data_IF_873763713804
#
_entry.id   IF_873763713804
#
_cell.length_a   1.000
_cell.length_b   1.000
_cell.length_c   1.000
_cell.angle_alpha   90.00
_cell.angle_beta   90.00
_cell.angle_gamma   90.00
#
_symmetry.space_group_name_H-M   'P 1'
#
loop_
_entity.id
_entity.type
_entity.pdbx_description
1 polymer ?
#
# COMPACT_ATOMS: atom_id res chain seq x y z
N UNK A 1 -29.22 -5.31 -17.04
CA UNK A 1 -28.45 -4.45 -18.40
C UNK A 1 -26.94 -4.48 -17.96
N UNK A 2 -26.07 -6.03 -18.19
CA UNK A 2 -24.57 -5.61 -18.13
C UNK A 2 -23.98 -4.49 -19.08
N UNK A 3 -23.73 -3.95 -18.57
CA UNK A 3 -22.43 -3.16 -19.07
C UNK A 3 -20.87 -3.12 -18.93
N UNK A 4 -20.52 -4.28 -20.27
CA UNK A 4 -18.92 -4.75 -20.20
C UNK A 4 -18.13 -3.41 -20.28
N UNK A 5 -17.21 -2.69 -19.80
CA UNK A 5 -16.59 -1.56 -20.02
C UNK A 5 -15.46 -1.95 -19.77
N UNK A 6 -14.34 -2.19 -20.79
CA UNK A 6 -13.01 -2.81 -21.15
C UNK A 6 -12.07 -1.37 -20.57
N UNK A 7 -10.69 -1.70 -20.05
CA UNK A 7 -9.54 -0.95 -20.37
C UNK A 7 -8.50 -0.59 -18.75
N UNK A 8 -7.45 -1.43 -18.67
CA UNK A 8 -6.19 -0.94 -18.24
C UNK A 8 -5.93 0.07 -16.26
N UNK A 9 -5.19 -0.49 -15.91
CA UNK A 9 -4.16 -1.52 -15.06
C UNK A 9 -4.17 -1.25 -13.31
N UNK A 10 -5.33 -0.73 -13.02
CA UNK A 10 -5.25 -0.11 -11.62
C UNK A 10 -6.31 -0.71 -10.68
N UNK A 11 -7.30 -1.41 -11.59
CA UNK A 11 -8.55 -2.57 -11.10
C UNK A 11 -8.02 -3.56 -10.04
N UNK A 12 -6.44 -4.15 -10.34
CA UNK A 12 -6.19 -5.16 -9.79
C UNK A 12 -5.87 -5.33 -8.28
N UNK A 13 -6.20 -4.79 -7.58
CA UNK A 13 -6.39 -5.06 -6.21
C UNK A 13 -7.80 -4.93 -5.64
N UNK A 14 -8.47 -4.34 -6.04
CA UNK A 14 -9.99 -4.41 -5.96
C UNK A 14 -10.63 -5.17 -6.58
N UNK A 15 -10.80 -5.62 -8.25
CA UNK A 15 -12.05 -5.62 -8.87
C UNK A 15 -11.37 -7.77 -9.37
N UNK A 16 -10.42 -8.13 -8.22
CA UNK A 16 -9.89 -9.66 -8.88
C UNK A 16 -11.06 -10.47 -8.27
N UNK A 17 -12.58 -10.26 -8.02
CA UNK A 17 -13.65 -10.74 -7.08
C UNK A 17 -14.85 -11.45 -7.67
N UNK A 18 -15.02 -10.80 -9.01
CA UNK A 18 -15.87 -11.23 -9.56
C UNK A 18 -16.24 -11.81 -10.87
N UNK A 19 -15.32 -12.50 -11.36
CA UNK A 19 -15.63 -13.05 -12.88
C UNK A 19 -14.64 -13.82 -12.97
N UNK A 20 -14.64 -15.01 -12.69
CA UNK A 20 -14.76 -16.38 -13.64
C UNK A 20 -15.72 -17.48 -12.85
N UNK A 21 -16.74 -17.73 -14.33
CA UNK A 21 -17.34 -18.67 -13.93
C UNK A 21 -16.91 -19.85 -14.82
N UNK A 22 -16.62 -20.99 -14.21
CA UNK A 22 -16.00 -22.18 -13.99
C UNK A 22 -17.10 -23.16 -15.72
N UNK A 23 -16.64 -23.26 -17.32
CA UNK A 23 -17.09 -24.05 -17.92
C UNK A 23 -16.52 -25.21 -18.16
N UNK A 24 -16.92 -26.08 -17.54
CA UNK A 24 -16.24 -27.70 -17.54
C UNK A 24 -15.86 -28.10 -19.46
N UNK A 25 -14.68 -28.51 -19.38
CA UNK A 25 -14.94 -29.83 -20.22
C UNK A 25 -13.64 -30.25 -19.97
N UNK A 26 -13.98 -31.83 -19.69
CA UNK A 26 -13.08 -32.85 -19.49
C UNK A 26 -12.35 -33.30 -20.70
N UNK A 27 -10.58 -33.72 -20.62
CA UNK A 27 -10.50 -34.55 -21.33
C UNK A 27 -8.92 -35.17 -20.62
N UNK A 28 -9.13 -36.40 -20.03
CA UNK A 28 -8.31 -37.43 -19.86
C UNK A 28 -7.01 -37.58 -20.56
N UNK A 29 -5.80 -37.52 -20.39
CA UNK A 29 -4.59 -38.28 -20.69
C UNK A 29 -4.10 -38.54 -19.38
N UNK A 30 -3.97 -39.85 -19.66
CA UNK A 30 -2.84 -40.21 -17.89
C UNK A 30 -1.16 -40.60 -18.86
N UNK A 31 -0.48 -40.18 -18.37
CA UNK A 31 0.71 -40.30 -18.78
C UNK A 31 1.61 -40.30 -17.36
N UNK A 32 2.51 -41.40 -16.58
CA UNK A 32 3.19 -41.99 -15.36
C UNK A 32 3.93 -41.03 -16.12
N UNK A 33 5.12 -40.44 -15.73
CA UNK A 33 6.45 -40.42 -15.26
C UNK A 33 6.79 -40.31 -13.84
N UNK A 34 7.69 -41.01 -12.99
CA UNK A 34 8.10 -41.29 -12.26
C UNK A 34 8.85 -40.30 -11.85
N UNK A 35 8.35 -38.78 -10.98
CA UNK A 35 9.17 -37.53 -10.57
C UNK A 35 9.95 -38.13 -9.49
N UNK A 36 11.72 -38.20 -8.55
CA UNK A 36 11.99 -38.07 -7.83
C UNK A 36 11.15 -37.22 -6.98
N UNK A 37 10.81 -37.64 -5.56
CA UNK A 37 10.52 -37.16 -4.20
C UNK A 37 10.71 -35.90 -4.10
N UNK A 38 10.27 -34.60 -4.21
CA UNK A 38 10.97 -33.18 -3.76
C UNK A 38 11.60 -33.44 -2.06
N UNK A 39 12.50 -33.34 -2.08
CA UNK A 39 13.71 -33.43 -0.96
C UNK A 39 12.97 -32.31 -0.41
N UNK A 40 12.34 -32.65 0.81
CA UNK A 40 12.12 -31.31 2.06
C UNK A 40 12.85 -30.63 2.18
N UNK A 41 12.21 -29.20 1.62
CA UNK A 41 13.43 -28.15 2.14
C UNK A 41 13.28 -27.85 3.44
N UNK A 42 14.08 -28.70 4.31
CA UNK A 42 14.38 -28.59 5.51
C UNK A 42 15.20 -26.89 5.65
N UNK A 43 14.63 -26.35 6.24
CA UNK A 43 15.23 -24.75 6.24
C UNK A 43 15.93 -24.90 7.41
N UNK A 44 17.11 -24.46 6.81
CA UNK A 44 18.83 -25.17 7.69
C UNK A 44 18.70 -24.32 9.20
N UNK A 45 18.66 -25.02 10.12
CA UNK A 45 18.70 -24.16 11.10
C UNK A 45 19.29 -23.51 11.70
N UNK A 46 20.61 -22.99 11.10
CA UNK A 46 21.41 -22.37 11.40
C UNK A 46 20.26 -20.56 10.78
N UNK A 47 19.49 -20.72 9.24
CA UNK A 47 18.81 -19.56 8.95
C UNK A 47 17.65 -19.46 9.86
N UNK A 48 17.18 -20.35 10.41
CA UNK A 48 16.29 -19.77 11.58
C UNK A 48 16.73 -19.30 12.77
N UNK A 49 17.97 -19.84 13.49
CA UNK A 49 18.91 -19.27 14.48
C UNK A 49 19.22 -17.80 13.90
N UNK A 50 20.02 -17.75 12.68
CA UNK A 50 20.28 -16.38 11.91
C UNK A 50 19.11 -15.33 12.47
N UNK A 51 18.30 -15.59 12.07
CA UNK A 51 16.66 -14.56 12.14
C UNK A 51 16.33 -14.52 13.21
N UNK A 52 16.53 -15.19 14.34
CA UNK A 52 16.27 -14.92 15.65
C UNK A 52 17.16 -14.42 16.46
N UNK A 53 18.31 -14.85 15.70
CA UNK A 53 19.25 -13.70 16.50
C UNK A 53 19.46 -12.27 16.12
N UNK A 54 19.13 -12.15 14.88
CA UNK A 54 19.29 -10.56 14.09
C UNK A 54 17.69 -9.65 14.45
N UNK A 55 16.52 -10.49 14.49
CA UNK A 55 15.33 -9.93 15.55
C UNK A 55 15.76 -9.75 17.09
N UNK A 56 16.48 -10.43 17.75
CA UNK A 56 17.21 -10.34 18.95
C UNK A 56 17.46 -8.99 18.90
N UNK A 57 19.01 -8.61 18.08
CA UNK A 57 19.33 -7.74 18.21
C UNK A 57 19.06 -6.32 17.08
N UNK A 58 18.04 -6.23 17.04
CA UNK A 58 16.99 -5.19 16.82
C UNK A 58 16.05 -4.65 17.75
N UNK A 59 15.37 -5.73 18.17
CA UNK A 59 14.53 -5.26 19.79
C UNK A 59 15.87 -5.31 20.34
N UNK A 60 17.04 -5.66 21.05
CA UNK A 60 18.30 -5.27 21.67
C UNK A 60 18.00 -3.78 21.30
N UNK A 61 19.03 -3.20 19.91
CA UNK A 61 19.13 -2.02 19.53
C UNK A 61 18.36 -1.30 19.47
N UNK A 62 16.79 -1.21 19.65
CA UNK A 62 15.68 -0.60 20.24
C UNK A 62 15.44 -0.44 21.32
N UNK A 63 15.86 -1.22 22.12
CA UNK A 63 15.93 -1.29 24.03
C UNK A 63 17.47 -0.24 24.19
N UNK A 64 18.57 -0.18 23.92
CA UNK A 64 19.73 0.00 23.78
C UNK A 64 19.51 1.56 23.56
N UNK A 65 19.04 2.14 22.44
CA UNK A 65 18.91 3.35 22.28
C UNK A 65 18.25 3.90 23.27
N UNK A 66 17.01 3.28 24.13
CA UNK A 66 16.25 4.01 25.06
C UNK A 66 16.76 3.75 26.54
N UNK A 67 17.65 2.93 26.21
CA UNK A 67 18.68 2.40 27.91
C UNK A 67 19.58 3.14 28.03
N UNK A 68 20.20 3.77 26.56
CA UNK A 68 21.90 4.37 27.00
C UNK A 68 21.47 5.97 26.58
N UNK A 69 20.35 6.40 26.41
CA UNK A 69 20.28 7.59 26.63
C UNK A 69 19.03 8.30 27.69
N UNK A 70 18.68 7.31 28.37
CA UNK A 70 17.80 7.37 29.54
C UNK A 70 18.23 6.52 30.51
N UNK A 71 18.07 6.87 31.55
CA UNK A 71 17.76 5.87 32.87
C UNK A 71 17.03 4.92 32.67
N UNK A 72 16.78 3.40 33.45
CA UNK A 72 16.18 2.56 33.43
C UNK A 72 14.74 2.68 34.02
N UNK A 73 14.40 3.76 34.32
CA UNK A 73 13.01 4.33 34.66
C UNK A 73 12.25 5.06 33.55
N UNK A 74 13.26 5.31 32.82
CA UNK A 74 12.42 6.74 31.85
C UNK A 74 12.46 5.71 30.68
N UNK A 75 13.15 4.53 30.17
CA UNK A 75 12.54 3.57 28.94
C UNK A 75 11.31 2.84 29.63
N UNK A 76 11.32 2.43 30.86
CA UNK A 76 9.87 1.58 31.19
C UNK A 76 8.55 2.54 31.02
N UNK A 77 8.60 4.02 31.14
CA UNK A 77 7.68 5.37 31.23
C UNK A 77 7.45 5.51 29.55
N UNK A 78 8.74 5.57 28.82
CA UNK A 78 8.38 5.40 27.34
C UNK A 78 7.89 3.97 26.96
N UNK A 79 7.95 3.22 27.08
CA UNK A 79 7.16 1.44 26.93
C UNK A 79 5.54 1.62 27.52
N UNK A 80 5.64 2.50 28.50
CA UNK A 80 4.04 2.42 28.66
C UNK A 80 3.52 3.41 28.06
N UNK A 81 3.66 4.36 27.46
CA UNK A 81 3.53 5.16 26.73
C UNK A 81 3.29 4.98 24.94
N UNK A 82 4.28 4.25 24.64
CA UNK A 82 3.85 3.60 23.25
C UNK A 82 2.91 2.93 23.81
N UNK A 83 2.41 1.90 24.70
CA UNK A 83 1.42 0.90 24.95
C UNK A 83 -0.11 2.11 24.34
N UNK A 84 0.18 2.42 25.36
CA UNK A 84 -1.30 3.73 25.06
C UNK A 84 -1.46 3.94 24.17
N UNK A 85 -0.56 4.41 23.50
CA UNK A 85 -0.73 5.62 22.06
C UNK A 85 -1.18 4.17 20.98
N UNK A 86 -0.48 3.09 21.14
CA UNK A 86 -0.69 2.41 19.97
C UNK A 86 -2.48 1.35 20.03
N UNK A 87 -2.60 1.03 21.74
CA UNK A 87 -3.92 1.16 21.70
C UNK A 87 -4.67 1.95 21.82
N UNK A 88 -4.98 3.44 21.39
CA UNK A 88 -5.50 4.19 20.85
C UNK A 88 -6.19 4.03 19.28
N UNK A 89 -4.56 4.37 18.37
CA UNK A 89 -4.56 3.93 16.95
C UNK A 89 -5.25 3.02 16.58
N UNK A 90 -5.84 1.54 17.20
CA UNK A 90 -6.96 0.96 16.58
C UNK A 90 -8.01 1.70 16.63
N UNK A 91 -8.49 2.91 16.97
CA UNK A 91 -9.51 3.47 17.01
C UNK A 91 -9.65 4.53 15.53
N UNK A 92 -8.88 4.52 15.44
CA UNK A 92 -8.66 4.85 13.22
C UNK A 92 -9.17 4.13 12.62
N UNK A 93 -8.84 2.78 12.61
CA UNK A 93 -9.57 1.63 12.07
C UNK A 93 -11.07 1.89 12.02
N UNK A 94 -11.72 2.22 10.70
CA UNK A 94 -13.47 2.15 10.58
C UNK A 94 -13.76 0.99 9.26
N UNK A 95 -14.24 -0.01 10.29
CA UNK A 95 -14.75 -1.12 9.51
C UNK A 95 -15.86 -0.97 8.98
N UNK A 96 -16.36 0.32 9.05
CA UNK A 96 -17.61 0.37 8.35
C UNK A 96 -17.11 0.75 6.50
N UNK A 97 -16.50 1.62 6.11
CA UNK A 97 -15.51 2.46 5.61
C UNK A 97 -14.23 1.56 4.70
N UNK A 98 -13.80 0.56 5.57
CA UNK A 98 -12.37 -0.18 5.43
C UNK A 98 -11.45 0.49 5.31
N UNK A 99 -11.42 1.67 5.62
CA UNK A 99 -10.10 2.65 5.56
C UNK A 99 -9.48 2.83 6.86
N UNK A 100 -8.60 3.29 7.53
CA UNK A 100 -8.05 3.98 8.28
C UNK A 100 -8.30 5.65 8.46
N UNK A 101 -9.33 5.92 8.92
CA UNK A 101 -9.50 7.03 8.91
C UNK A 101 -8.22 7.88 9.42
N UNK A 102 -8.37 9.66 8.46
CA UNK A 102 -7.61 10.63 9.24
C UNK A 102 -7.55 11.19 10.01
N UNK A 103 -8.84 11.59 10.85
CA UNK A 103 -9.05 11.84 12.26
C UNK A 103 -10.13 11.31 12.91
N UNK A 104 -9.85 10.99 13.64
CA UNK A 104 -11.24 10.80 14.96
C UNK A 104 -11.84 11.88 15.75
N UNK A 105 -12.84 11.76 16.35
CA UNK A 105 -13.30 13.05 17.24
C UNK A 105 -13.33 14.67 16.72
N UNK A 106 -13.27 14.48 15.79
CA UNK A 106 -13.45 15.68 14.76
C UNK A 106 -14.43 16.32 15.25
N UNK A 107 -13.54 18.22 15.95
CA UNK A 107 -13.77 19.24 16.73
C UNK A 107 -13.71 20.48 16.10
N UNK A 108 -14.09 20.57 14.83
CA UNK A 108 -14.00 22.14 13.99
C UNK A 108 -13.01 21.49 12.85
N UNK A 109 -13.00 22.74 12.05
CA UNK A 109 -11.57 22.51 10.66
C UNK A 109 -12.60 22.61 9.91
N UNK A 110 -11.66 22.14 8.64
CA UNK A 110 -12.47 21.55 7.12
C UNK A 110 -12.51 20.29 7.27
N UNK A 111 -14.14 19.98 7.05
CA UNK A 111 -14.41 18.86 6.74
C UNK A 111 -14.12 18.13 5.72
N UNK A 112 -13.40 16.90 5.99
CA UNK A 112 -13.61 15.82 4.77
C UNK A 112 -14.36 15.03 4.19
N UNK A 113 -15.54 14.98 3.53
CA UNK A 113 -16.64 14.10 3.49
C UNK A 113 -16.64 12.68 2.95
N UNK A 114 -14.90 12.39 2.37
CA UNK A 114 -14.46 11.12 1.86
C UNK A 114 -14.03 10.06 2.86
N UNK A 115 -13.24 11.30 4.15
CA UNK A 115 -12.70 10.99 4.98
C UNK A 115 -11.58 9.96 4.29
N UNK A 116 -10.74 10.30 3.68
CA UNK A 116 -9.29 9.87 2.49
C UNK A 116 -8.21 11.20 3.12
N UNK A 117 -7.30 10.63 3.10
CA UNK A 117 -6.00 11.67 3.41
C UNK A 117 -4.32 10.69 3.02
N UNK A 118 -3.81 11.20 2.45
CA UNK A 118 -2.38 10.88 2.29
C UNK A 118 -1.73 10.28 3.79
N UNK A 119 -2.16 10.58 5.13
CA UNK A 119 -1.47 11.26 5.82
C UNK A 119 -1.16 9.08 6.54
N UNK A 120 -1.85 8.33 6.02
CA UNK A 120 -2.37 7.04 6.50
C UNK A 120 -0.85 6.36 5.99
N UNK A 121 -1.09 6.70 4.08
CA UNK A 121 0.10 5.84 3.34
C UNK A 121 1.60 6.94 3.96
N UNK A 122 1.77 7.88 4.33
CA UNK A 122 3.06 8.90 4.86
C UNK A 122 3.30 8.06 6.07
N UNK A 123 2.50 7.99 7.16
CA UNK A 123 2.63 7.33 8.32
C UNK A 123 3.15 6.28 8.45
N UNK A 124 2.88 4.79 7.53
CA UNK A 124 3.30 4.04 7.23
C UNK A 124 4.79 3.36 6.75
N UNK A 125 4.99 4.63 5.95
CA UNK A 125 6.48 4.67 5.16
C UNK A 125 7.43 4.94 5.78
N UNK A 126 6.75 6.27 6.87
CA UNK A 126 7.92 6.35 7.84
C UNK A 126 7.60 6.20 9.30
N UNK A 127 7.11 4.84 9.62
CA UNK A 127 6.96 4.34 11.09
C UNK A 127 6.58 3.13 10.86
N UNK A 128 6.34 1.94 9.77
CA UNK A 128 6.12 0.77 10.01
C UNK A 128 7.52 0.45 10.79
N UNK A 129 7.11 -0.47 11.22
CA UNK A 129 8.00 -1.29 11.67
C UNK A 129 7.66 -3.21 11.60
N UNK A 130 8.30 -3.89 12.10
CA UNK A 130 8.48 -5.33 11.05
C UNK A 130 7.66 -5.74 12.57
N UNK A 131 6.26 -5.20 13.42
CA UNK A 131 5.67 -5.25 14.47
C UNK A 131 4.14 -6.02 14.11
N UNK A 132 3.90 -5.91 12.96
CA UNK A 132 2.37 -6.08 12.17
C UNK A 132 1.34 -5.47 12.50
N UNK A 133 1.67 -3.91 12.89
CA UNK A 133 0.50 -2.96 13.85
C UNK A 133 0.97 -2.18 12.49
N UNK A 134 -0.12 -1.98 11.28
CA UNK A 134 -0.66 -0.92 10.11
C UNK A 134 0.82 -0.82 9.44
N UNK A 135 1.44 -1.94 9.00
CA UNK A 135 2.89 -2.35 8.40
C UNK A 135 2.09 -2.16 7.11
N UNK A 136 3.00 -2.11 6.09
CA UNK A 136 2.93 -1.92 4.55
C UNK A 136 1.83 -2.66 3.56
N UNK A 137 1.86 -3.90 4.53
CA UNK A 137 1.19 -5.40 3.99
C UNK A 137 0.05 -5.59 4.69
N UNK A 138 -0.24 -4.76 6.24
CA UNK A 138 -1.08 -5.47 6.35
C UNK A 138 -2.56 -5.05 6.07
N UNK A 139 -3.69 -6.41 6.17
CA UNK A 139 -4.86 -5.64 5.59
C UNK A 139 -6.04 -4.18 5.88
N UNK A 140 -5.29 -4.01 6.80
CA UNK A 140 -5.84 -2.25 6.54
C UNK A 140 -5.20 -1.25 6.37
N UNK A 141 -3.90 -1.62 5.99
CA UNK A 141 -3.39 -0.18 4.99
C UNK A 141 -3.44 -0.78 3.52
N UNK A 142 -2.98 -2.22 3.36
CA UNK A 142 -3.88 -2.19 2.05
C UNK A 142 -5.12 -2.02 1.62
N UNK A 143 -6.81 -2.14 2.17
CA UNK A 143 -7.75 -1.89 1.72
C UNK A 143 -7.72 -0.32 2.64
N UNK A 144 -6.75 0.56 3.21
CA UNK A 144 -6.44 2.11 3.26
C UNK A 144 -6.47 2.01 1.81
N UNK A 145 -5.25 1.60 1.25
CA UNK A 145 -4.25 2.04 -0.31
C UNK A 145 -6.02 1.95 -0.92
N UNK A 146 -6.16 0.62 -1.40
CA UNK A 146 -7.29 0.36 -2.56
C UNK A 146 -8.70 1.46 -2.26
N UNK A 147 -9.01 1.80 -1.23
CA UNK A 147 -10.00 2.22 -0.85
C UNK A 147 -9.92 3.95 -0.99
N UNK A 148 -8.55 4.63 -0.65
CA UNK A 148 -8.14 5.81 -1.35
C UNK A 148 -7.99 5.92 -2.67
N UNK A 149 -7.43 5.39 -3.35
CA UNK A 149 -7.18 5.33 -4.42
C UNK A 149 -8.60 5.18 -5.65
N UNK A 150 -9.33 4.51 -4.89
CA UNK A 150 -10.80 4.57 -5.48
C UNK A 150 -11.47 5.48 -5.58
N UNK A 151 -11.48 6.31 -4.04
CA UNK A 151 -12.28 7.51 -4.15
C UNK A 151 -11.26 8.80 -4.53
N UNK A 152 -10.16 8.64 -4.95
CA UNK A 152 -9.84 9.56 -5.23
C UNK A 152 -9.80 9.63 -6.72
N UNK A 153 -9.82 9.09 -7.63
CA UNK A 153 -9.90 8.93 -9.11
C UNK A 153 -10.96 9.39 -9.83
N UNK A 154 -12.10 9.71 -8.98
CA UNK A 154 -13.36 10.35 -9.84
C UNK A 154 -13.40 11.63 -9.32
N UNK A 155 -12.48 12.02 -8.41
CA UNK A 155 -12.20 13.74 -7.99
C UNK A 155 -11.67 14.50 -8.88
N UNK A 156 -10.65 14.58 -9.61
CA UNK A 156 -10.10 14.91 -10.35
C UNK A 156 -10.04 14.44 -11.79
N UNK A 157 -10.03 15.27 -12.26
CA UNK A 157 -10.11 15.16 -14.41
C UNK A 157 -8.82 15.00 -14.67
N UNK A 158 -7.33 15.20 -14.28
CA UNK A 158 -6.23 14.69 -14.74
C UNK A 158 -6.39 13.28 -14.32
N UNK A 159 -7.16 12.81 -13.30
CA UNK A 159 -6.93 11.15 -13.22
C UNK A 159 -7.82 10.42 -14.39
N UNK A 160 -8.67 10.49 -15.15
CA UNK A 160 -8.76 10.16 -16.38
C UNK A 160 -8.11 9.92 -17.41
N UNK A 161 -8.17 9.08 -17.76
CA UNK A 161 -7.55 8.27 -18.95
C UNK A 161 -7.21 9.05 -20.11
N UNK A 162 -6.47 9.79 -20.54
CA UNK A 162 -6.32 10.40 -21.85
C UNK A 162 -5.48 9.68 -22.73
N UNK A 163 -4.87 8.44 -22.47
CA UNK A 163 -4.63 7.29 -23.60
C UNK A 163 -4.15 6.44 -23.48
N UNK A 164 -3.87 5.26 -24.59
CA UNK A 164 -3.58 3.79 -23.63
C UNK A 164 -2.07 3.35 -23.48
N UNK A 165 -1.39 4.41 -23.58
CA UNK A 165 -0.01 4.06 -23.51
C UNK A 165 1.15 4.52 -21.49
N UNK A 166 1.95 4.04 -21.65
CA UNK A 166 2.00 4.01 -20.09
C UNK A 166 2.84 5.34 -19.77
N UNK A 167 2.79 6.52 -21.09
CA UNK A 167 2.91 7.54 -20.73
C UNK A 167 1.29 8.79 -20.58
N UNK A 168 0.87 7.78 -20.64
CA UNK A 168 -0.98 7.75 -19.54
C UNK A 168 -0.84 7.94 -18.31
N UNK A 169 -0.70 8.48 -17.50
CA UNK A 169 -0.79 8.44 -16.26
C UNK A 169 -1.77 8.33 -14.86
N UNK A 170 -2.69 7.44 -15.46
CA UNK A 170 -3.71 7.44 -15.43
C UNK A 170 -3.74 6.97 -14.16
N UNK A 171 -2.77 6.62 -13.05
CA UNK A 171 -3.08 7.00 -11.47
C UNK A 171 -3.74 7.73 -11.08
N UNK A 172 -4.84 7.35 -9.58
CA UNK A 172 -5.25 8.60 -9.13
C UNK A 172 -4.58 9.47 -7.72
N UNK A 173 -4.70 11.08 -7.80
CA UNK A 173 -3.26 11.56 -7.17
C UNK A 173 -3.99 12.51 -6.50
N UNK A 174 -3.94 13.01 -5.24
CA UNK A 174 -4.25 13.64 -4.80
C UNK A 174 -4.50 14.18 -3.20
N UNK A 175 -4.97 15.13 -2.62
CA UNK A 175 -5.78 15.63 -1.78
C UNK A 175 -6.82 16.66 -1.72
N UNK A 176 -7.45 16.40 -0.59
CA UNK A 176 -8.97 17.67 -0.52
C UNK A 176 -7.97 18.97 -0.37
N UNK A 177 -7.02 19.17 -0.44
CA UNK A 177 -6.63 20.71 -0.15
C UNK A 177 -5.84 21.12 -0.67
N UNK A 178 -6.02 22.39 -1.10
CA UNK A 178 -5.61 23.50 -2.79
C UNK A 178 -4.53 24.67 -2.44
N UNK A 179 -4.46 24.26 -1.70
CA UNK A 179 -2.70 25.28 -1.18
C UNK A 179 -3.38 26.53 -0.13
N UNK A 180 -4.34 27.22 -0.68
CA UNK A 180 -5.17 28.31 0.10
C UNK A 180 -6.35 28.39 0.48
N UNK A 181 -7.81 27.59 0.20
CA UNK A 181 -8.62 28.13 0.46
C UNK A 181 -9.77 26.31 0.94
N UNK A 182 -10.42 26.46 2.44
CA UNK A 182 -10.48 25.60 2.64
C UNK A 182 -11.93 24.70 2.13
N UNK A 183 -12.71 25.68 1.17
CA UNK A 183 -13.41 25.58 0.51
C UNK A 183 -13.67 24.78 -1.08
N UNK A 184 -12.51 25.19 -1.84
CA UNK A 184 -11.79 24.87 -2.91
C UNK A 184 -12.42 23.09 -3.30
N UNK A 185 -11.99 22.80 -4.40
CA UNK A 185 -11.33 21.34 -4.55
C UNK A 185 -9.70 21.43 -4.28
N UNK A 186 -9.52 20.58 -3.60
CA UNK A 186 -8.06 19.81 -3.61
C UNK A 186 -7.44 19.62 -4.85
N UNK A 187 -6.22 19.74 -5.26
CA UNK A 187 -5.18 19.37 -6.18
C UNK A 187 -4.36 17.58 -5.64
N UNK A 188 -3.97 17.19 -6.87
CA UNK A 188 -2.83 16.37 -7.09
C UNK A 188 -1.30 16.84 -6.33
N UNK A 189 -1.37 16.02 -5.43
CA UNK A 189 0.08 16.36 -4.76
C UNK A 189 1.27 14.95 -5.14
N UNK A 190 2.31 16.16 -5.66
CA UNK A 190 3.66 15.43 -5.78
C UNK A 190 3.74 14.45 -4.46
N UNK A 191 4.29 14.98 -3.29
CA UNK A 191 4.14 14.23 -2.48
C UNK A 191 3.70 12.60 -2.32
N UNK A 192 2.30 13.10 -2.52
CA UNK A 192 1.51 11.84 -2.33
C UNK A 192 1.24 10.78 -3.08
N UNK A 193 1.88 11.27 -4.36
CA UNK A 193 2.04 10.19 -5.47
C UNK A 193 3.37 9.64 -5.31
N UNK A 194 3.88 10.07 -4.73
CA UNK A 194 5.66 9.82 -4.73
C UNK A 194 5.40 8.66 -3.99
N UNK A 195 4.61 8.89 -3.01
CA UNK A 195 4.10 8.19 -1.42
C UNK A 195 3.22 6.75 -2.17
N UNK A 196 2.42 7.00 -3.10
CA UNK A 196 1.41 5.57 -3.60
C UNK A 196 2.78 4.58 -4.15
N UNK A 197 3.56 5.08 -4.78
CA UNK A 197 4.41 4.56 -5.85
C UNK A 197 5.80 4.10 -4.88
N UNK A 198 5.91 4.61 -3.66
CA UNK A 198 6.93 4.09 -2.48
C UNK A 198 6.07 3.13 -1.70
N UNK A 199 4.88 2.92 -1.31
CA UNK A 199 3.96 2.08 -1.17
C UNK A 199 4.11 0.65 -1.72
N UNK A 200 3.92 1.24 -2.53
CA UNK A 200 3.85 -0.17 -3.60
C UNK A 200 5.48 -0.76 -3.73
N UNK A 201 6.50 -0.46 -3.79
CA UNK A 201 7.37 -0.95 -3.71
C UNK A 201 7.96 -1.33 -2.78
N UNK A 202 7.61 -0.42 -1.66
CA UNK A 202 7.73 -1.39 -0.23
C UNK A 202 6.69 -2.41 0.03
N UNK A 203 5.79 -3.11 0.02
CA UNK A 203 4.91 -3.95 -0.19
C UNK A 203 5.70 -5.21 -1.23
N UNK A 204 6.31 -4.55 -2.07
CA UNK A 204 6.99 -5.94 -3.48
C UNK A 204 8.06 -5.81 -2.70
N UNK A 205 8.65 -5.21 -1.25
CA UNK A 205 9.88 -5.88 -1.05
C UNK A 205 9.74 -6.81 0.58
N UNK A 206 8.71 -6.39 0.98
CA UNK A 206 8.06 -6.76 1.99
C UNK A 206 7.36 -8.25 1.79
N UNK A 207 6.60 -8.77 0.13
CA UNK A 207 6.25 -9.74 -0.42
C UNK A 207 7.62 -10.60 -0.72
N UNK A 208 8.48 -9.79 -1.46
CA UNK A 208 9.64 -10.52 -1.84
C UNK A 208 10.44 -11.40 -1.00
N UNK A 209 10.43 -10.64 0.40
CA UNK A 209 11.69 -11.00 1.44
C UNK A 209 11.27 -12.92 1.56
N UNK A 210 12.21 -13.15 2.54
CA UNK A 210 12.11 -14.78 2.21
C UNK A 210 11.42 -15.33 3.03
N UNK A 211 10.79 -16.28 2.85
CA UNK A 211 10.25 -17.06 3.39
C UNK A 211 8.28 -16.56 3.98
N UNK A 212 8.37 -14.89 3.28
CA UNK A 212 6.66 -14.78 3.46
C UNK A 212 5.68 -15.75 2.16
N UNK A 213 4.71 -15.87 2.17
CA UNK A 213 3.56 -16.35 1.60
C UNK A 213 3.04 -14.94 1.63
N UNK A 214 2.14 -14.94 0.64
CA UNK A 214 1.11 -13.48 0.52
C UNK A 214 -0.77 -14.11 0.92
N UNK A 215 -0.90 -13.69 2.14
CA UNK A 215 -2.33 -14.33 2.26
C UNK A 215 -3.25 -13.16 2.44
N UNK A 216 -4.39 -13.19 1.96
CA UNK A 216 -5.28 -12.05 1.99
C UNK A 216 -6.52 -12.90 2.63
N UNK A 217 -6.28 -11.35 4.28
CA UNK A 217 -7.69 -12.03 4.79
C UNK A 217 -9.11 -11.45 3.72
N UNK A 218 -9.31 -10.43 2.99
CA UNK A 218 -10.44 -9.48 2.75
C UNK A 218 -10.34 -10.17 1.27
N UNK A 219 -9.66 -10.87 0.14
CA UNK A 219 -9.81 -10.92 -1.25
C UNK A 219 -8.53 -12.19 -1.35
N UNK A 220 -9.22 -12.64 -2.77
CA UNK A 220 -8.83 -13.90 -3.58
C UNK A 220 -9.01 -14.97 -3.12
N UNK A 221 -9.77 -15.52 -2.83
CA UNK A 221 -10.23 -16.78 -1.08
C UNK A 221 -9.58 -16.65 0.31
N UNK A 222 -9.67 -15.66 0.42
CA UNK A 222 -9.70 -15.26 1.95
C UNK A 222 -9.10 -16.21 2.86
N UNK A 223 -8.06 -16.15 2.95
CA UNK A 223 -6.82 -17.11 3.96
C UNK A 223 -6.20 -18.24 3.26
N UNK A 224 -6.24 -17.97 1.99
CA UNK A 224 -5.35 -18.45 1.20
C UNK A 224 -3.96 -17.74 1.52
N UNK A 225 -2.84 -18.68 1.29
CA UNK A 225 -1.63 -18.77 1.59
C UNK A 225 -1.03 -18.81 -0.10
N UNK A 226 -0.75 -17.37 -0.56
CA UNK A 226 0.15 -17.90 -1.74
C UNK A 226 1.66 -17.31 -1.86
N UNK A 227 1.90 -19.08 -2.09
CA UNK A 227 3.54 -19.02 -1.85
C UNK A 227 4.38 -18.46 -2.85
N UNK A 228 5.15 -17.85 -2.92
CA UNK A 228 6.21 -17.11 -3.87
C UNK A 228 6.78 -18.40 -5.41
N UNK A 229 6.37 -19.24 -5.13
CA UNK A 229 6.51 -19.82 -6.40
C UNK A 229 5.57 -20.34 -7.27
N UNK A 230 4.12 -19.72 -6.57
CA UNK A 230 2.78 -20.11 -7.24
C UNK A 230 2.75 -18.78 -8.14
N UNK A 231 2.24 -19.13 -9.34
CA UNK A 231 1.85 -18.14 -10.74
C UNK A 231 1.22 -16.79 -9.93
N UNK A 232 0.19 -17.29 -9.26
CA UNK A 232 -0.41 -15.67 -8.48
C UNK A 232 0.31 -15.09 -7.57
N UNK A 233 1.12 -15.57 -6.94
CA UNK A 233 2.07 -14.60 -6.49
C UNK A 233 2.84 -13.55 -7.37
N UNK A 234 3.59 -14.32 -8.49
CA UNK A 234 4.09 -13.67 -9.48
C UNK A 234 3.39 -12.58 -9.88
N UNK A 235 1.97 -12.81 -10.37
CA UNK A 235 1.26 -11.94 -10.75
C UNK A 235 0.70 -11.03 -10.04
N UNK A 236 0.50 -10.95 -9.07
CA UNK A 236 0.46 -10.16 -7.55
C UNK A 236 1.70 -9.13 -7.74
N UNK A 237 2.60 -9.68 -7.50
CA UNK A 237 4.27 -8.57 -7.80
C UNK A 237 4.17 -8.00 -8.87
N UNK A 238 4.14 -8.81 -10.04
CA UNK A 238 3.71 -7.83 -11.28
C UNK A 238 3.18 -6.88 -11.51
N UNK A 239 2.02 -7.04 -11.07
CA UNK A 239 0.65 -6.07 -10.84
C UNK A 239 1.00 -4.81 -9.80
N UNK A 240 2.13 -4.89 -8.46
CA UNK A 240 2.36 -4.11 -7.83
C UNK A 240 3.47 -3.39 -8.71
N UNK A 241 4.59 -3.91 -8.72
CA UNK A 241 5.43 -3.30 -9.77
C UNK A 241 5.29 -2.28 -10.96
N UNK A 242 4.18 -2.61 -11.81
CA UNK A 242 3.25 -2.13 -12.40
C UNK A 242 2.46 -0.90 -12.21
N UNK A 243 1.97 -0.84 -10.55
CA UNK A 243 1.31 0.21 -10.04
C UNK A 243 2.22 1.02 -9.76
N UNK A 244 3.45 1.01 -8.74
CA UNK A 244 4.46 2.01 -8.52
C UNK A 244 5.02 2.90 -9.62
N UNK A 245 5.63 2.04 -10.92
CA UNK A 245 6.08 2.69 -12.33
C UNK A 245 4.77 3.73 -12.55
N UNK A 246 3.87 3.42 -12.84
CA UNK A 246 2.97 4.10 -13.25
C UNK A 246 2.64 5.45 -12.54
N UNK A 247 3.30 5.33 -11.00
CA UNK A 247 3.07 6.57 -10.18
C UNK A 247 3.84 7.28 -10.26
N UNK A 248 5.54 6.77 -10.57
CA UNK A 248 6.75 7.74 -10.88
C UNK A 248 6.55 8.27 -12.31
N UNK A 249 6.16 7.21 -13.34
CA UNK A 249 5.72 7.99 -14.59
C UNK A 249 4.97 9.17 -14.62
N UNK A 250 3.94 9.69 -13.67
CA UNK A 250 2.88 10.19 -13.11
C UNK A 250 3.77 11.49 -12.54
N UNK A 251 4.66 11.36 -11.64
CA UNK A 251 5.79 12.63 -10.92
C UNK A 251 5.87 12.81 -12.35
N UNK A 252 7.03 12.06 -13.16
CA UNK A 252 7.60 12.54 -14.34
C UNK A 252 6.88 13.35 -15.12
N UNK A 253 6.02 12.84 -15.71
CA UNK A 253 5.10 13.73 -16.26
C UNK A 253 4.46 14.84 -16.15
N UNK A 254 4.50 15.51 -14.80
CA UNK A 254 4.16 17.44 -14.19
C UNK A 254 5.38 17.22 -13.74
N UNK A 255 6.50 17.06 -14.06
CA UNK A 255 7.78 17.94 -13.76
C UNK A 255 8.25 18.30 -14.71
N UNK A 256 8.57 20.10 -14.27
CA UNK A 256 9.03 20.55 -15.21
C UNK A 256 10.51 20.39 -16.07
N UNK A 257 10.42 20.97 -16.88
CA UNK A 257 11.44 20.61 -17.87
C UNK A 257 12.91 21.03 -17.33
N UNK A 258 13.24 21.42 -16.24
CA UNK A 258 14.54 21.73 -15.46
C UNK A 258 14.52 20.59 -14.68
N UNK A 259 13.45 19.96 -14.24
CA UNK A 259 13.65 18.94 -13.06
C UNK A 259 12.83 19.58 -12.16
N UNK A 260 12.14 21.13 -11.68
CA UNK A 260 11.61 21.19 -10.65
C UNK A 260 10.54 19.97 -10.31
N UNK A 261 10.25 20.15 -8.76
CA UNK A 261 9.20 19.42 -8.64
C UNK A 261 8.24 20.31 -7.53
N UNK A 262 7.07 21.11 -8.12
CA UNK A 262 6.30 21.58 -7.23
C UNK A 262 5.37 20.56 -6.45
N UNK A 263 4.95 21.45 -5.16
CA UNK A 263 4.26 20.74 -4.44
C UNK A 263 3.06 19.99 -4.90
N UNK A 264 1.89 20.57 -5.63
CA UNK A 264 0.85 20.29 -6.73
C UNK A 264 0.70 20.79 -7.96
N UNK A 265 -0.25 20.01 -8.39
CA UNK A 265 -0.94 20.20 -10.19
C UNK A 265 -2.07 20.16 -9.76
N UNK A 266 -2.45 21.40 -11.07
CA UNK A 266 -3.87 21.76 -10.99
C UNK A 266 -4.78 20.22 -11.53
N UNK A 267 -5.89 20.21 -10.59
CA UNK A 267 -6.56 19.02 -10.65
C UNK A 267 -7.32 18.71 -11.99
N UNK A 268 -7.40 19.86 -12.79
CA UNK A 268 -7.94 19.48 -14.43
C UNK A 268 -6.89 19.78 -15.18
N UNK A 269 -5.64 20.67 -15.24
CA UNK A 269 -5.55 20.80 -16.46
C UNK A 269 -3.62 20.40 -15.94
N UNK A 270 -3.56 19.55 -15.02
CA UNK A 270 -2.17 19.57 -14.30
C UNK A 270 -0.82 20.32 -14.36
N UNK A 271 -1.04 21.72 -15.00
CA UNK A 271 -0.13 23.02 -14.86
C UNK A 271 0.32 22.64 -12.89
N UNK A 272 2.13 22.36 -13.14
CA UNK A 272 2.63 22.70 -11.90
C UNK A 272 1.91 24.05 -10.67
N UNK A 273 2.01 23.86 -9.24
CA UNK A 273 1.20 25.28 -8.76
C UNK A 273 1.67 24.76 -7.24
N UNK A 274 1.71 25.87 -6.19
CA UNK A 274 1.77 25.86 -5.08
C UNK A 274 3.23 26.20 -4.73
N UNK A 275 3.92 25.46 -3.90
CA UNK A 275 5.74 25.81 -3.29
C UNK A 275 6.29 24.93 -4.66
N UNK A 276 7.01 25.74 -5.24
CA UNK A 276 8.64 25.37 -6.50
C UNK A 276 9.51 23.99 -5.67
#
# INVERSE_FOLDING_TARGET
MKVALLLTPIFALAALVSGCTDTTSSASASTSTNSPTPTSTRSSPVRAAVSIWANGQVSIAKSMILANISPSSSASWYFTQASYITGNMTGFWSSSSNIILPTIQYSGGVNKPANIDSQAFLVVLHTALDDGFYTVESDQMLSTFVGTIAKLRPLYAINAATSATIADTTVPIGDTYNGYNPGQQGNPWLLFTSAAAEYSYCLIETWNSAGKSITFTNSISVGSAHPKESAIFTEILNRAYSAGDLYMARAAHHMAADGNMWEEWNCKAGASQGAP
#
